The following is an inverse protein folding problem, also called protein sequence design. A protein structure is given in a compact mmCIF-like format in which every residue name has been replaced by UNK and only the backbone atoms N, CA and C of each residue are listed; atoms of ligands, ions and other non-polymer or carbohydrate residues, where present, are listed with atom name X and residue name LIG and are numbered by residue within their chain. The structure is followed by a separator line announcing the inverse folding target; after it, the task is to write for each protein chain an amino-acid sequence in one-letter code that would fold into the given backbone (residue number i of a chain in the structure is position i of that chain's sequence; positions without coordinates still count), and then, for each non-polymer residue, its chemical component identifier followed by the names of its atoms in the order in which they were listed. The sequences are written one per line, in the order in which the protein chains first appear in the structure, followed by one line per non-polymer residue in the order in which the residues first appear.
data_IF_481800373888
#
_entry.id   IF_481800373888
#
_cell.length_a   1.000
_cell.length_b   1.000
_cell.length_c   1.000
_cell.angle_alpha   90.00
_cell.angle_beta   90.00
_cell.angle_gamma   90.00
#
_symmetry.space_group_name_H-M   'P 1'
#
loop_
_entity.id
_entity.type
_entity.pdbx_description
1 polymer ?
#
# COMPACT_ATOMS: atom_id res chain seq x y z
N UNK A 1 -3.18 4.91 9.34
CA UNK A 1 -1.81 5.59 9.14
C UNK A 1 -0.93 6.45 9.71
N UNK A 2 -1.65 7.41 10.91
CA UNK A 2 -0.52 8.33 10.98
C UNK A 2 0.43 7.95 12.78
N UNK A 3 -0.41 6.90 12.88
CA UNK A 3 0.29 6.41 14.39
C UNK A 3 1.49 5.61 13.90
N UNK A 4 2.12 4.82 12.78
CA UNK A 4 3.08 4.41 12.29
C UNK A 4 4.75 4.68 12.06
N UNK A 5 4.47 6.14 11.13
CA UNK A 5 5.27 7.22 11.14
C UNK A 5 5.72 7.77 12.12
N UNK A 6 5.10 7.89 13.15
CA UNK A 6 5.51 8.70 14.49
C UNK A 6 6.37 7.60 15.41
N UNK A 7 6.26 6.47 15.82
CA UNK A 7 7.05 5.31 15.88
C UNK A 7 8.52 5.25 15.33
N UNK A 8 8.26 5.72 14.32
CA UNK A 8 9.49 5.70 13.45
C UNK A 8 10.27 6.36 14.04
N UNK A 9 10.16 7.97 13.97
CA UNK A 9 11.07 8.82 14.91
C UNK A 9 12.08 8.03 16.48
N UNK A 10 12.36 7.50 16.24
CA UNK A 10 12.95 7.17 17.52
C UNK A 10 14.47 6.55 17.25
N UNK A 11 15.36 7.16 18.58
CA UNK A 11 16.78 7.27 18.08
C UNK A 11 17.30 5.84 17.94
N UNK A 12 16.57 4.54 18.52
CA UNK A 12 16.75 3.33 18.83
C UNK A 12 17.02 2.80 17.45
N UNK A 13 16.37 3.24 16.50
CA UNK A 13 16.55 2.92 15.05
C UNK A 13 17.65 3.22 14.33
N UNK A 14 18.06 4.76 14.62
CA UNK A 14 19.04 5.27 13.90
C UNK A 14 20.51 4.96 15.21
N UNK A 15 20.87 3.44 15.56
CA UNK A 15 22.12 3.06 16.58
C UNK A 15 21.96 3.59 17.73
N UNK A 16 20.90 3.91 18.23
CA UNK A 16 21.17 4.95 19.09
C UNK A 16 21.98 6.10 19.28
N UNK A 17 22.09 6.97 17.74
CA UNK A 17 22.72 8.52 17.48
C UNK A 17 21.64 9.46 17.32
N UNK A 18 21.83 9.97 18.08
CA UNK A 18 20.96 11.33 18.25
C UNK A 18 21.28 12.49 16.95
N UNK A 19 22.44 12.44 16.48
CA UNK A 19 22.90 13.32 15.21
C UNK A 19 22.65 12.75 14.20
N UNK A 20 22.51 11.39 14.02
CA UNK A 20 21.83 10.51 13.37
C UNK A 20 20.43 10.58 12.87
N UNK A 21 19.59 10.39 14.00
CA UNK A 21 18.01 10.74 13.68
C UNK A 21 17.86 12.20 13.39
N UNK A 22 18.55 13.03 13.83
CA UNK A 22 18.49 14.58 13.70
C UNK A 22 18.57 14.67 12.13
N UNK A 23 20.09 14.51 11.51
CA UNK A 23 19.92 14.31 10.14
C UNK A 23 18.74 13.66 8.99
N UNK A 24 18.14 12.79 10.21
CA UNK A 24 16.93 11.85 9.04
C UNK A 24 15.96 13.15 9.05
N UNK A 25 15.68 13.39 10.30
CA UNK A 25 14.84 14.65 10.42
C UNK A 25 14.40 15.38 9.44
N UNK A 26 15.91 16.30 9.47
CA UNK A 26 15.90 17.21 8.47
C UNK A 26 16.15 17.39 7.09
N UNK A 27 16.78 16.18 6.63
CA UNK A 27 16.06 15.39 5.28
C UNK A 27 14.48 15.62 5.21
N UNK A 28 14.03 14.76 5.55
CA UNK A 28 12.72 15.00 5.57
C UNK A 28 12.27 16.24 5.42
N UNK A 29 12.33 17.13 6.39
CA UNK A 29 11.90 18.21 6.49
C UNK A 29 12.22 19.53 5.37
N UNK A 30 13.70 19.26 4.62
CA UNK A 30 14.00 20.27 3.84
C UNK A 30 13.88 19.75 2.65
N UNK A 31 14.64 18.32 1.97
CA UNK A 31 14.49 18.00 0.66
C UNK A 31 13.47 18.35 -0.03
N UNK A 32 13.18 19.07 -1.12
CA UNK A 32 12.84 19.30 -2.29
C UNK A 32 11.85 17.85 -2.35
N UNK A 33 10.56 18.24 -2.98
CA UNK A 33 9.63 17.20 -3.28
C UNK A 33 8.99 16.39 -1.87
N UNK A 34 9.74 16.54 -0.79
CA UNK A 34 9.34 15.11 0.28
C UNK A 34 7.57 15.88 1.17
N UNK A 35 7.63 17.57 1.09
CA UNK A 35 7.10 17.98 1.63
C UNK A 35 5.59 17.97 0.98
N UNK A 36 5.21 17.19 0.29
CA UNK A 36 4.08 17.04 -0.50
C UNK A 36 3.53 15.27 -0.08
N UNK A 37 4.68 14.49 0.26
CA UNK A 37 4.47 13.32 1.16
C UNK A 37 4.37 13.50 2.64
N UNK A 38 4.27 14.72 3.24
CA UNK A 38 4.20 14.81 4.47
C UNK A 38 2.28 15.12 4.84
N UNK A 39 1.85 15.14 3.86
CA UNK A 39 0.05 15.43 3.68
C UNK A 39 -0.52 14.44 2.42
N UNK A 40 -0.29 13.21 2.30
CA UNK A 40 -0.72 12.61 1.48
C UNK A 40 -2.28 12.57 1.84
N UNK A 41 -2.77 12.76 0.41
CA UNK A 41 -4.37 12.03 0.32
C UNK A 41 -4.33 11.23 0.81
N UNK A 42 -5.78 10.23 1.32
CA UNK A 42 -6.37 8.69 1.49
C UNK A 42 -6.80 8.03 0.59
N UNK A 43 -6.33 7.09 0.30
CA UNK A 43 -6.89 6.42 -1.23
C UNK A 43 -8.34 6.63 -0.78
N UNK A 44 -9.38 6.79 0.32
CA UNK A 44 -10.68 7.44 -0.08
C UNK A 44 -10.80 8.46 -1.15
N UNK A 45 -10.12 9.88 -0.44
CA UNK A 45 -9.81 10.75 -1.43
C UNK A 45 -9.29 10.74 -2.76
N UNK A 46 -8.81 9.74 -3.11
CA UNK A 46 -8.24 9.53 -4.49
C UNK A 46 -9.42 8.56 -5.25
N UNK A 47 -10.04 7.76 -4.63
CA UNK A 47 -11.32 7.03 -5.39
C UNK A 47 -12.69 8.14 -5.42
N UNK A 48 -13.03 8.65 -4.45
CA UNK A 48 -14.23 9.83 -4.50
C UNK A 48 -13.77 11.34 -5.56
N UNK A 49 -12.47 11.20 -6.00
CA UNK A 49 -12.26 12.45 -6.43
C UNK A 49 -11.58 12.85 -7.88
N UNK A 50 -12.39 10.89 -8.49
CA UNK A 50 -12.09 10.60 -10.04
C UNK A 50 -10.74 9.77 -10.22
N UNK A 51 -10.83 9.05 -10.61
CA UNK A 51 -9.21 8.14 -10.79
C UNK A 51 -9.13 8.22 -12.29
N UNK A 52 -9.90 9.01 -13.40
CA UNK A 52 -9.38 9.35 -14.02
C UNK A 52 -7.85 10.36 -14.48
N UNK A 53 -8.03 10.95 -13.51
CA UNK A 53 -7.14 11.91 -13.60
C UNK A 53 -5.21 11.42 -13.32
N UNK A 54 -4.98 10.07 -12.96
CA UNK A 54 -4.29 9.34 -12.33
C UNK A 54 -3.53 8.57 -13.85
N UNK A 55 -2.64 8.77 -14.13
CA UNK A 55 -1.97 7.76 -15.45
C UNK A 55 -1.84 6.60 -14.47
N UNK A 56 -1.30 6.29 -13.74
CA UNK A 56 -0.76 5.09 -13.26
C UNK A 56 -0.71 4.73 -12.05
N UNK A 57 -1.24 3.46 -10.93
CA UNK A 57 -0.97 3.35 -9.87
C UNK A 57 0.41 2.77 -9.84
N UNK A 58 1.70 2.69 -8.65
CA UNK A 58 2.65 2.66 -8.14
C UNK A 58 2.71 2.47 -7.27
N UNK A 59 2.78 1.12 -6.63
CA UNK A 59 3.01 0.24 -5.30
C UNK A 59 4.39 0.21 -4.92
N UNK A 60 5.29 1.08 -4.24
CA UNK A 60 6.47 1.03 -3.88
C UNK A 60 6.65 -0.36 -2.83
N UNK A 61 8.06 -1.20 -2.54
CA UNK A 61 8.41 -1.87 -1.80
C UNK A 61 8.22 -1.91 0.03
N UNK A 62 8.80 -2.56 0.61
CA UNK A 62 8.97 -2.68 1.69
C UNK A 62 8.09 -3.66 2.37
N UNK A 63 7.61 -3.69 3.85
CA UNK A 63 6.78 -5.03 4.31
C UNK A 63 5.49 -3.99 4.60
N UNK A 64 5.09 -2.64 4.68
CA UNK A 64 3.76 -1.96 4.79
C UNK A 64 3.13 -2.43 4.34
N UNK A 65 3.07 -3.06 3.16
CA UNK A 65 1.99 -3.21 1.91
C UNK A 65 1.16 -4.70 2.32
N UNK A 66 2.00 -5.47 2.94
CA UNK A 66 1.14 -6.87 3.27
C UNK A 66 0.39 -6.65 5.19
N UNK A 67 0.43 -5.44 5.56
CA UNK A 67 -0.22 -5.15 6.63
C UNK A 67 -1.78 -4.39 6.43
N UNK A 68 -0.87 -2.97 5.02
CA UNK A 68 -2.04 -2.26 5.62
C UNK A 68 -2.54 -2.18 4.03
N UNK A 69 -2.16 -2.40 3.17
CA UNK A 69 -2.32 -2.55 1.71
C UNK A 69 -3.64 -3.38 1.34
N UNK A 70 -3.34 -4.70 1.75
CA UNK A 70 -3.41 -6.64 1.33
C UNK A 70 -5.08 -6.30 1.26
N UNK A 71 -5.44 -5.69 1.87
CA UNK A 71 -7.22 -5.72 2.07
C UNK A 71 -8.11 -4.53 1.73
N UNK A 72 -7.27 -3.33 1.92
CA UNK A 72 -7.98 -1.72 1.87
C UNK A 72 -8.57 -1.93 0.68
N UNK A 73 -9.97 -1.84 0.62
CA UNK A 73 -10.79 -1.71 0.15
C UNK A 73 -11.24 -0.76 -0.89
N UNK A 74 -10.77 0.60 -0.84
CA UNK A 74 -10.09 1.84 -1.90
C UNK A 74 -9.34 1.16 -2.52
N UNK A 75 -7.96 1.15 -2.06
CA UNK A 75 -6.81 0.46 -2.92
C UNK A 75 -7.78 -0.50 -4.11
N UNK A 76 -8.26 -1.83 -3.77
CA UNK A 76 -9.38 -3.06 -4.52
C UNK A 76 -10.36 -2.03 -5.45
N UNK A 77 -10.54 -1.21 -5.18
CA UNK A 77 -11.69 -0.43 -5.90
C UNK A 77 -10.55 0.43 -7.40
N UNK A 78 -9.35 0.84 -6.98
CA UNK A 78 -8.40 1.72 -7.80
C UNK A 78 -8.09 0.66 -8.78
N UNK A 79 -7.84 -0.07 -8.18
CA UNK A 79 -6.62 -1.55 -8.67
C UNK A 79 -7.78 -1.90 -9.64
N UNK A 80 -9.04 -2.63 -9.39
CA UNK A 80 -10.24 -2.77 -10.34
C UNK A 80 -10.51 -1.51 -11.33
N UNK A 81 -10.66 -0.25 -11.11
CA UNK A 81 -10.88 0.64 -12.39
C UNK A 81 -9.71 0.53 -13.17
N UNK A 82 -8.66 0.65 -12.79
CA UNK A 82 -7.23 0.47 -13.40
C UNK A 82 -7.08 0.09 -14.47
N UNK A 83 -7.40 -1.70 -14.21
CA UNK A 83 -7.39 -2.83 -14.68
C UNK A 83 -8.60 -2.90 -16.20
N UNK A 84 -10.01 -2.49 -15.39
CA UNK A 84 -10.85 -2.63 -16.71
C UNK A 84 -10.47 -1.30 -17.28
N UNK A 85 -9.93 -0.24 -16.76
CA UNK A 85 -9.38 1.12 -17.89
C UNK A 85 -8.27 0.85 -18.74
N UNK A 86 -7.89 -0.18 -19.01
CA UNK A 86 -6.38 -0.44 -19.16
C UNK A 86 -5.14 0.33 -19.02
N UNK A 87 -4.94 0.79 -17.56
CA UNK A 87 -4.11 1.68 -17.05
C UNK A 87 -3.34 0.91 -16.49
N UNK A 88 -2.26 1.74 -16.72
CA UNK A 88 -0.72 0.81 -16.03
C UNK A 88 -0.76 0.56 -14.09
N UNK A 89 -0.19 -0.25 -14.09
CA UNK A 89 0.08 -0.84 -12.32
C UNK A 89 1.60 -1.24 -12.30
N UNK A 90 2.17 -0.49 -11.90
CA UNK A 90 3.70 -0.83 -11.37
C UNK A 90 3.90 -1.19 -9.82
N UNK A 91 4.64 -2.26 -9.88
CA UNK A 91 4.95 -2.52 -8.36
C UNK A 91 6.57 -3.01 -8.30
N UNK A 92 6.95 -2.70 -6.98
CA UNK A 92 8.39 -3.39 -6.50
C UNK A 92 8.42 -3.82 -5.33
N UNK A 93 9.55 -4.76 -5.31
CA UNK A 93 9.66 -5.74 -4.26
C UNK A 93 8.10 -6.47 -3.50
N UNK A 94 7.72 -6.41 -1.93
CA UNK A 94 6.82 -6.86 -1.89
C UNK A 94 5.63 -5.99 -2.01
N UNK A 95 5.55 -4.99 -3.19
CA UNK A 95 4.26 -4.14 -3.42
C UNK A 95 3.18 -4.62 -4.39
N UNK A 96 3.72 -6.35 -5.13
CA UNK A 96 2.83 -6.77 -5.61
C UNK A 96 1.83 -7.55 -4.88
N UNK A 97 1.77 -8.08 -3.13
CA UNK A 97 0.78 -7.90 -2.32
C UNK A 97 0.00 -7.09 -1.90
N UNK A 98 -0.22 -5.91 -2.73
CA UNK A 98 -1.30 -5.07 -2.59
C UNK A 98 -2.87 -5.37 -3.56
N UNK A 99 -1.93 -6.02 -4.83
CA UNK A 99 -3.02 -6.83 -5.26
C UNK A 99 -3.87 -7.53 -5.11
N UNK A 100 -3.51 -8.51 -3.62
CA UNK A 100 -4.49 -9.33 -3.19
C UNK A 100 -6.08 -8.20 -2.61
N UNK A 101 -5.98 -7.19 -2.85
CA UNK A 101 -6.90 -6.18 -2.65
C UNK A 101 -7.83 -6.16 -3.59
N UNK A 102 -7.17 -5.83 -4.96
CA UNK A 102 -8.14 -6.32 -6.25
C UNK A 102 -9.50 -7.67 -6.20
N UNK A 103 -9.06 -8.33 -5.00
CA UNK A 103 -10.02 -9.61 -4.81
C UNK A 103 -11.32 -9.25 -4.27
N UNK A 104 -12.78 -10.19 -4.37
CA UNK A 104 -13.71 -9.55 -4.40
C UNK A 104 -13.47 -9.71 -2.69
N UNK A 105 -13.26 -10.22 -2.17
CA UNK A 105 -13.07 -10.42 -0.59
C UNK A 105 -11.77 -11.02 -0.20
N UNK A 106 -10.78 -9.93 -0.36
CA UNK A 106 -9.88 -9.83 0.76
C UNK A 106 -9.98 -10.15 1.56
N UNK A 107 -10.37 -9.41 2.56
CA UNK A 107 -10.42 -10.49 3.72
C UNK A 107 -10.07 -11.78 4.03
N UNK A 108 -11.63 -12.58 3.52
CA UNK A 108 -11.52 -13.95 3.45
C UNK A 108 -9.95 -14.76 2.97
N UNK A 109 -9.56 -14.21 1.89
CA UNK A 109 -7.98 -14.30 1.49
C UNK A 109 -6.97 -14.64 2.56
N UNK A 110 -7.03 -13.70 3.31
CA UNK A 110 -5.68 -12.69 4.49
C UNK A 110 -6.37 -14.06 5.64
N UNK A 111 -7.75 -14.44 5.95
CA UNK A 111 -8.17 -15.24 7.06
C UNK A 111 -7.36 -16.46 6.58
N UNK A 112 -8.02 -17.12 5.75
CA UNK A 112 -7.53 -18.40 5.27
C UNK A 112 -5.92 -18.50 4.70
N UNK A 113 -5.26 -17.16 4.74
CA UNK A 113 -3.70 -17.07 4.51
C UNK A 113 -2.91 -17.60 5.95
N UNK A 114 -4.00 -16.93 7.06
CA UNK A 114 -2.92 -17.00 8.60
C UNK A 114 -3.51 -18.56 9.05
N UNK A 115 -4.77 -18.69 8.37
CA UNK A 115 -5.12 -19.97 9.12
C UNK A 115 -4.41 -21.46 8.55
N UNK A 116 -3.61 -20.93 7.26
CA UNK A 116 -2.82 -22.31 7.00
C UNK A 116 -3.85 -23.16 5.72
N UNK A 117 -5.70 -22.32 5.29
CA UNK A 117 -6.20 -23.16 4.61
C UNK A 117 -6.19 -22.64 3.10
N UNK A 118 -5.36 -23.38 2.87
CA UNK A 118 -5.21 -23.69 1.14
C UNK A 118 -6.83 -23.48 0.09
N UNK A 119 -7.60 -24.46 0.83
CA UNK A 119 -9.01 -25.11 -0.46
C UNK A 119 -9.90 -23.13 -0.07
N UNK A 120 -10.00 -23.14 1.13
CA UNK A 120 -10.16 -21.48 1.94
C UNK A 120 -9.80 -20.25 1.10
N UNK A 121 -8.50 -20.22 0.76
CA UNK A 121 -7.20 -19.05 -0.21
C UNK A 121 -8.17 -19.13 -1.82
N UNK A 122 -8.17 -20.40 -1.95
CA UNK A 122 -8.45 -20.89 -3.40
C UNK A 122 -10.03 -19.90 -3.41
N UNK A 123 -10.98 -20.98 -2.82
CA UNK A 123 -12.15 -20.04 -2.85
C UNK A 123 -12.33 -18.62 -2.98
N UNK A 124 -11.76 -17.97 -1.94
CA UNK A 124 -11.15 -16.52 -1.96
C UNK A 124 -10.88 -15.75 -3.10
N UNK A 125 -10.07 -16.50 -3.86
CA UNK A 125 -8.92 -15.72 -4.92
C UNK A 125 -10.13 -16.18 -5.91
N UNK A 126 -10.75 -16.64 -6.49
CA UNK A 126 -12.21 -17.23 -7.62
C UNK A 126 -12.31 -16.08 -8.23
N UNK A 127 -12.40 -15.63 -9.11
CA UNK A 127 -12.29 -14.90 -10.37
C UNK A 127 -11.27 -13.40 -10.06
N UNK A 128 -10.79 -13.76 -9.75
CA UNK A 128 -9.37 -12.72 -9.46
C UNK A 128 -9.14 -12.05 -11.23
N UNK A 129 -9.14 -10.51 -11.29
CA UNK A 129 -9.12 -10.39 -12.36
C UNK A 129 -7.31 -10.50 -12.98
N UNK A 130 -6.84 -10.69 -12.06
CA UNK A 130 -5.71 -11.00 -12.30
C UNK A 130 -4.95 -12.30 -12.66
N UNK A 131 -6.13 -13.34 -12.47
CA UNK A 131 -5.95 -14.33 -12.67
C UNK A 131 -5.70 -14.62 -14.56
N UNK A 132 -4.68 -14.78 -14.70
CA UNK A 132 -4.50 -15.35 -16.59
C UNK A 132 -5.20 -16.28 -17.11
#
# INVERSE_FOLDING_TARGET
MHTFILKANNVRFFGNDQAALQRALDFVATYPNLQNLQHPITLKEAVDGELDQYAAIYVPGGHAPMNDLMQDPNLGEALRYFHQQSKPTALLCHGPIALLAALTDAPAYRQALADGDFDAQKEASAGWQYAG
#
